data_IF_695389428790
#
_entry.id   IF_695389428790
#
_cell.length_a   1.000
_cell.length_b   1.000
_cell.length_c   1.000
_cell.angle_alpha   90.00
_cell.angle_beta   90.00
_cell.angle_gamma   90.00
#
_symmetry.space_group_name_H-M   'P 1'
#
loop_
_entity.id
_entity.type
_entity.pdbx_description
1 polymer ?
#
# COMPACT_ATOMS: atom_id res chain seq x y z
N UNK A 1 -3.52 -23.45 7.24
CA UNK A 1 -3.21 -22.74 8.51
C UNK A 1 -3.43 -21.34 7.44
N UNK A 2 -4.67 -20.91 7.57
CA UNK A 2 -4.71 -19.58 7.01
C UNK A 2 -4.33 -18.60 7.59
N UNK A 3 -3.10 -17.87 7.98
CA UNK A 3 -2.41 -16.91 8.38
C UNK A 3 -3.62 -15.55 8.37
N UNK A 4 -4.14 -14.99 8.87
CA UNK A 4 -4.89 -14.13 9.22
C UNK A 4 -3.71 -12.94 8.98
N UNK A 5 -3.21 -12.50 7.67
CA UNK A 5 -2.99 -11.57 7.42
C UNK A 5 -4.32 -10.64 7.27
N UNK A 6 -4.77 -10.08 8.00
CA UNK A 6 -5.86 -8.86 7.57
C UNK A 6 -5.08 -8.27 7.40
N UNK A 7 -4.71 -8.14 6.13
CA UNK A 7 -3.87 -7.25 4.89
C UNK A 7 -3.93 -5.70 5.64
N UNK A 8 -3.39 -5.10 6.56
CA UNK A 8 -3.43 -3.98 6.67
C UNK A 8 -2.94 -2.67 5.37
N UNK A 9 -3.73 -2.77 4.38
CA UNK A 9 -3.18 -1.39 3.59
C UNK A 9 -2.82 -0.17 3.56
N UNK A 10 -3.55 -0.09 5.18
CA UNK A 10 -3.73 1.29 6.39
C UNK A 10 -1.94 1.58 5.84
N UNK A 11 -1.49 0.82 6.04
CA UNK A 11 -0.02 0.85 6.43
C UNK A 11 0.73 2.52 5.77
N UNK A 12 0.30 2.22 4.40
CA UNK A 12 1.08 3.49 3.46
C UNK A 12 -0.11 4.66 4.37
N UNK A 13 -1.19 4.89 4.08
CA UNK A 13 -1.59 6.27 4.54
C UNK A 13 -1.37 6.27 6.25
N UNK A 14 -0.95 5.39 7.19
CA UNK A 14 -0.30 5.74 8.40
C UNK A 14 1.04 6.02 8.30
N UNK A 15 1.93 5.76 7.67
CA UNK A 15 3.12 6.65 7.19
C UNK A 15 3.48 7.83 7.20
N UNK A 16 1.94 8.25 5.97
CA UNK A 16 2.02 9.37 5.33
C UNK A 16 1.42 10.52 6.44
N UNK A 17 0.50 9.65 7.66
CA UNK A 17 -0.25 10.67 8.34
C UNK A 17 0.56 10.98 9.34
N UNK A 18 1.85 10.01 9.83
CA UNK A 18 2.67 9.89 10.77
C UNK A 18 3.39 11.27 10.22
N UNK A 19 4.19 11.02 8.87
CA UNK A 19 5.04 12.39 8.50
C UNK A 19 4.43 13.99 8.24
N UNK A 20 3.31 13.71 8.34
CA UNK A 20 2.36 15.12 8.43
C UNK A 20 2.03 15.43 10.10
N UNK A 21 1.97 14.51 10.93
CA UNK A 21 1.75 14.94 12.52
C UNK A 21 3.68 15.21 12.92
N UNK A 22 4.46 14.82 12.35
CA UNK A 22 5.58 15.01 13.12
C UNK A 22 5.90 16.47 12.20
N UNK A 23 5.51 16.76 11.15
CA UNK A 23 6.17 18.21 10.27
C UNK A 23 5.82 19.41 11.32
N UNK A 24 6.43 20.41 10.99
CA UNK A 24 5.86 21.76 11.09
C UNK A 24 4.21 21.85 10.43
N UNK A 25 3.26 22.35 10.81
CA UNK A 25 2.35 22.62 10.42
C UNK A 25 2.37 23.75 9.55
N UNK A 26 3.37 24.72 10.18
CA UNK A 26 3.47 25.96 8.92
C UNK A 26 4.09 25.18 7.58
N UNK A 27 4.57 24.18 7.77
CA UNK A 27 5.32 23.51 6.52
C UNK A 27 4.12 22.57 5.38
N UNK A 28 3.91 21.86 6.09
CA UNK A 28 2.88 21.17 5.82
C UNK A 28 1.50 22.11 4.73
N UNK A 29 0.99 22.71 5.26
CA UNK A 29 0.49 23.40 4.78
C UNK A 29 0.81 24.41 3.64
N UNK A 30 2.01 24.35 3.21
CA UNK A 30 2.35 25.12 1.74
C UNK A 30 2.07 24.10 1.05
N UNK A 31 1.97 24.97 -0.14
CA UNK A 31 1.84 24.27 -1.92
C UNK A 31 2.55 23.75 -2.08
N UNK A 32 3.97 23.80 -1.81
CA UNK A 32 5.15 22.94 -2.18
C UNK A 32 5.35 21.83 -2.03
N UNK A 33 4.80 21.66 -0.53
CA UNK A 33 4.90 20.45 0.47
C UNK A 33 4.51 19.33 -0.31
N UNK A 34 5.20 18.21 0.07
CA UNK A 34 4.65 16.35 -1.29
C UNK A 34 4.98 15.85 0.04
N UNK A 35 4.19 14.63 0.32
CA UNK A 35 4.53 13.64 0.80
C UNK A 35 5.58 12.38 0.18
N UNK A 36 6.65 12.08 0.92
CA UNK A 36 7.49 11.45 0.22
C UNK A 36 7.16 9.95 -0.67
N UNK A 37 7.55 9.38 -1.44
CA UNK A 37 7.44 8.23 -2.61
C UNK A 37 7.87 7.13 -1.59
N UNK A 38 6.50 6.57 -2.07
CA UNK A 38 6.66 5.29 -0.95
C UNK A 38 6.67 4.24 -2.07
N UNK A 39 7.72 3.48 -1.75
CA UNK A 39 7.27 2.20 -2.82
C UNK A 39 6.85 0.56 -1.74
N UNK A 40 6.03 0.04 -2.11
CA UNK A 40 5.38 -1.19 -1.17
C UNK A 40 5.79 -2.17 -1.51
N UNK A 41 7.09 -2.89 -1.37
CA UNK A 41 7.80 -4.11 -1.41
C UNK A 41 6.86 -5.31 -0.01
N UNK A 42 6.65 -6.19 -1.37
CA UNK A 42 6.45 -7.40 -0.37
C UNK A 42 7.53 -8.66 -0.77
N UNK A 43 8.08 -8.95 0.60
CA UNK A 43 8.93 -10.17 0.72
C UNK A 43 8.49 -11.25 0.89
N UNK A 44 8.21 -12.63 -0.05
CA UNK A 44 7.66 -13.88 0.23
C UNK A 44 8.87 -14.54 0.56
N UNK A 45 9.10 -15.56 1.50
CA UNK A 45 9.95 -16.42 1.74
C UNK A 45 8.96 -17.63 2.36
N UNK A 46 7.97 -17.80 1.06
CA UNK A 46 7.25 -18.87 1.41
C UNK A 46 7.29 -19.99 0.58
N UNK A 47 7.15 -21.18 1.20
CA UNK A 47 7.01 -22.68 0.08
C UNK A 47 5.88 -22.71 -0.36
N UNK A 48 4.98 -21.94 -0.72
CA UNK A 48 3.76 -22.52 -1.70
C UNK A 48 3.84 -20.83 -2.52
N UNK A 49 3.01 -20.81 -3.75
CA UNK A 49 3.13 -19.83 -4.45
C UNK A 49 2.29 -18.47 -3.85
N UNK A 50 2.48 -17.32 -4.46
CA UNK A 50 2.03 -15.81 -3.77
C UNK A 50 0.73 -16.12 -4.24
N UNK A 51 -0.27 -16.08 -4.09
CA UNK A 51 -1.66 -16.59 -4.48
C UNK A 51 -2.56 -14.50 -4.59
N UNK A 52 -1.77 -13.97 -3.17
CA UNK A 52 -2.73 -12.63 -3.19
C UNK A 52 -2.40 -11.56 -4.60
N UNK A 53 -3.54 -10.55 -4.74
CA UNK A 53 -3.01 -10.06 -5.74
C UNK A 53 -2.25 -8.61 -5.43
N UNK A 54 -0.77 -8.34 -6.31
CA UNK A 54 -0.40 -7.64 -6.23
C UNK A 54 -0.60 -5.74 -6.71
N UNK A 55 -2.00 -6.03 -6.70
CA UNK A 55 -2.34 -4.25 -6.97
C UNK A 55 -4.03 -4.03 -5.54
N UNK A 56 -3.69 -3.60 -4.95
CA UNK A 56 -4.61 -2.94 -4.08
C UNK A 56 -5.78 -3.27 -4.62
N UNK A 57 -6.39 -2.02 -5.96
CA UNK A 57 -7.59 -2.50 -5.97
C UNK A 57 -8.56 -3.38 -6.19
N UNK A 58 -7.28 -5.05 -6.28
CA UNK A 58 -8.13 -6.14 -6.67
C UNK A 58 -8.68 -7.15 -5.24
N UNK A 59 -8.03 -6.53 -4.16
CA UNK A 59 -8.43 -6.86 -3.21
C UNK A 59 -9.75 -6.59 -2.12
N UNK A 60 -9.95 -5.00 -2.96
CA UNK A 60 -11.35 -4.29 -2.73
C UNK A 60 -12.28 -4.54 -3.31
N UNK A 61 -13.86 -4.37 -2.37
CA UNK A 61 -15.09 -5.19 -3.00
C UNK A 61 -15.73 -3.96 -3.93
N UNK A 62 -16.39 -4.65 -5.18
CA UNK A 62 -16.43 -3.81 -5.90
C UNK A 62 -16.19 -2.66 -6.24
N UNK A 63 -14.18 -2.48 -6.67
CA UNK A 63 -13.74 -2.11 -7.27
C UNK A 63 -13.84 -1.58 -8.66
N UNK A 64 -14.14 -2.28 -9.17
CA UNK A 64 -14.50 -2.66 -10.76
C UNK A 64 -15.75 -1.59 -11.61
N UNK A 65 -16.36 -1.72 -10.59
CA UNK A 65 -17.88 -0.31 -10.75
C UNK A 65 -17.27 1.46 -10.51
N UNK A 66 -16.32 1.35 -10.04
CA UNK A 66 -15.49 2.76 -9.93
C UNK A 66 -14.55 2.74 -10.80
N UNK A 67 -13.77 1.78 -11.15
CA UNK A 67 -13.15 2.07 -12.08
C UNK A 67 -11.29 2.28 -11.92
N UNK A 68 -11.06 3.48 -12.46
CA UNK A 68 -9.72 4.40 -12.27
C UNK A 68 -9.87 5.71 -11.58
N UNK A 69 -11.10 5.69 -10.64
CA UNK A 69 -11.21 6.45 -9.56
C UNK A 69 -10.82 5.38 -8.46
N UNK A 70 -10.77 4.37 -8.10
CA UNK A 70 -10.54 3.58 -7.23
C UNK A 70 -8.65 3.83 -6.53
N UNK A 71 -8.23 4.23 -5.45
CA UNK A 71 -7.35 4.41 -4.75
C UNK A 71 -6.64 2.69 -5.30
N UNK A 72 -5.71 2.98 -5.82
CA UNK A 72 -4.80 1.56 -5.61
C UNK A 72 -3.39 2.09 -5.75
N UNK A 73 -2.42 0.66 -5.01
CA UNK A 73 -1.41 0.92 -5.31
C UNK A 73 -0.64 -0.42 -5.94
N UNK A 74 0.28 -0.86 -6.56
CA UNK A 74 1.17 -1.83 -7.25
C UNK A 74 2.27 -2.05 -6.26
N UNK A 75 2.33 -3.34 -5.67
CA UNK A 75 3.23 -4.03 -5.07
C UNK A 75 4.35 -4.26 -6.00
N UNK A 76 5.53 -3.69 -5.51
CA UNK A 76 6.66 -4.84 -6.01
C UNK A 76 7.18 -6.21 -4.84
N UNK A 77 7.22 -7.23 -5.94
CA UNK A 77 7.25 -8.43 -5.29
C UNK A 77 8.35 -9.00 -5.71
N UNK A 78 8.86 -9.55 -4.25
CA UNK A 78 10.16 -10.23 -4.26
C UNK A 78 9.64 -12.03 -3.43
N UNK A 79 9.88 -12.53 -4.99
CA UNK A 79 9.87 -13.94 -3.87
C UNK A 79 10.57 -14.89 -5.18
N UNK A 80 10.70 -16.15 -4.49
CA UNK A 80 11.41 -17.03 -5.33
C UNK A 80 10.09 -17.40 -6.20
N UNK A 81 10.79 -16.70 -7.35
CA UNK A 81 10.41 -17.46 -8.51
C UNK A 81 10.90 -18.73 -8.64
N UNK A 82 9.96 -19.99 -9.08
CA UNK A 82 11.11 -21.21 -9.49
C UNK A 82 11.20 -20.96 -11.19
#
# INVERSE_FOLDING_TARGET
MKQNFAYNHNFLVEIWREVIKSSDAKEVTRKTFRLSVIIPIILYIGKDNWTTPLKFKRMLNQAVLFGDNVLNCKYLFLGRTL
#
